data_IF_029474419072
#
_entry.id   IF_029474419072
#
_cell.length_a   1.000
_cell.length_b   1.000
_cell.length_c   1.000
_cell.angle_alpha   90.00
_cell.angle_beta   90.00
_cell.angle_gamma   90.00
#
_symmetry.space_group_name_H-M   'P 1'
#
loop_
_entity.id
_entity.type
_entity.pdbx_description
1 polymer ?
#
# COMPACT_ATOMS: atom_id res chain seq x y z
N UNK A 1 9.43 9.72 -22.27
CA UNK A 1 10.30 8.39 -22.98
C UNK A 1 9.50 7.53 -22.24
N UNK A 2 9.03 6.40 -23.31
CA UNK A 2 8.05 5.84 -23.47
C UNK A 2 7.61 4.96 -21.86
N UNK A 3 6.14 4.75 -21.67
CA UNK A 3 6.05 3.19 -21.02
C UNK A 3 4.92 2.43 -21.31
N UNK A 4 5.03 2.35 -22.14
CA UNK A 4 4.39 1.06 -22.77
C UNK A 4 5.48 -0.18 -23.47
N UNK A 5 5.70 -0.90 -22.48
CA UNK A 5 5.58 -2.64 -23.32
C UNK A 5 5.82 -3.55 -21.99
N UNK A 6 5.10 -3.70 -20.79
CA UNK A 6 4.78 -4.88 -20.28
C UNK A 6 4.02 -5.71 -21.18
N UNK A 7 4.84 -6.51 -21.98
CA UNK A 7 3.55 -7.88 -22.71
C UNK A 7 2.47 -8.18 -21.39
N UNK A 8 2.74 -8.24 -20.21
CA UNK A 8 1.30 -8.69 -19.13
C UNK A 8 0.54 -7.24 -19.19
N UNK A 9 1.07 -6.52 -19.08
CA UNK A 9 -0.56 -5.53 -19.22
C UNK A 9 -1.05 -5.61 -20.46
N UNK A 10 -0.53 -5.84 -21.55
CA UNK A 10 -1.02 -5.82 -23.03
C UNK A 10 -2.00 -7.07 -23.00
N UNK A 11 -1.50 -8.29 -22.00
CA UNK A 11 -2.29 -9.23 -22.66
C UNK A 11 -3.60 -9.42 -21.53
N UNK A 12 -3.42 -8.42 -20.18
CA UNK A 12 -4.93 -8.15 -19.21
C UNK A 12 -5.39 -7.39 -19.88
N UNK A 13 -5.31 -6.24 -20.18
CA UNK A 13 -6.04 -5.59 -21.05
C UNK A 13 -6.77 -5.87 -22.22
N UNK A 14 -6.00 -6.78 -22.88
CA UNK A 14 -7.07 -7.73 -23.80
C UNK A 14 -7.95 -8.41 -23.18
N UNK A 15 -7.67 -9.23 -22.33
CA UNK A 15 -8.78 -10.03 -21.54
C UNK A 15 -9.99 -8.86 -21.18
N UNK A 16 -9.54 -8.28 -20.64
CA UNK A 16 -10.27 -7.17 -20.25
C UNK A 16 -11.50 -6.25 -21.40
N UNK A 17 -10.90 -5.82 -22.14
CA UNK A 17 -11.22 -5.06 -23.23
C UNK A 17 -12.62 -6.39 -23.86
N UNK A 18 -12.13 -7.82 -23.72
CA UNK A 18 -12.96 -8.49 -24.52
C UNK A 18 -14.08 -9.18 -23.46
N UNK A 19 -14.00 -8.89 -23.03
CA UNK A 19 -15.00 -9.23 -21.35
C UNK A 19 -16.09 -8.33 -21.43
N UNK A 20 -16.05 -6.93 -21.76
CA UNK A 20 -16.74 -5.71 -21.93
C UNK A 20 -17.81 -5.58 -22.99
N UNK A 21 -17.10 -6.41 -24.38
CA UNK A 21 -18.25 -6.70 -25.53
C UNK A 21 -18.99 -7.51 -25.47
N UNK A 22 -19.67 -8.41 -24.33
CA UNK A 22 -20.41 -9.38 -24.55
C UNK A 22 -21.72 -9.03 -23.68
N UNK A 23 -21.91 -7.83 -22.88
CA UNK A 23 -22.55 -7.70 -22.15
C UNK A 23 -24.08 -6.47 -21.86
N UNK A 24 -24.84 -6.71 -22.74
CA UNK A 24 -26.36 -6.44 -22.79
C UNK A 24 -26.89 -4.97 -22.92
N UNK A 25 -27.62 -4.71 -23.99
CA UNK A 25 -28.48 -4.03 -24.43
C UNK A 25 -29.05 -3.06 -22.92
N UNK A 26 -29.39 -1.64 -23.26
CA UNK A 26 -30.65 -0.51 -23.06
C UNK A 26 -31.66 -0.65 -22.15
N UNK A 27 -31.33 -0.16 -20.86
CA UNK A 27 -32.29 0.56 -20.54
C UNK A 27 -32.27 1.61 -20.13
N UNK A 28 -33.01 2.74 -20.10
CA UNK A 28 -32.70 4.49 -19.88
C UNK A 28 -33.65 4.89 -19.02
N UNK A 29 -33.00 5.32 -17.54
CA UNK A 29 -33.91 5.61 -16.36
C UNK A 29 -33.14 6.98 -15.94
N UNK A 30 -33.74 8.12 -16.02
CA UNK A 30 -33.90 9.33 -15.66
C UNK A 30 -33.00 9.98 -14.70
N UNK A 31 -32.36 11.27 -13.94
CA UNK A 31 -31.12 10.84 -13.50
C UNK A 31 -31.73 11.09 -12.15
N UNK A 32 -31.05 10.32 -11.26
CA UNK A 32 -31.14 10.33 -10.21
C UNK A 32 -29.92 11.15 -9.81
N UNK A 33 -29.34 11.85 -8.72
CA UNK A 33 -27.76 12.66 -8.85
C UNK A 33 -27.05 11.38 -8.52
N UNK A 34 -25.76 11.14 -9.86
CA UNK A 34 -24.81 10.39 -9.51
C UNK A 34 -23.96 10.68 -9.11
N UNK A 35 -23.24 9.83 -8.05
CA UNK A 35 -22.30 10.25 -6.97
C UNK A 35 -21.10 9.65 -8.08
N UNK A 36 -20.72 9.72 -8.87
CA UNK A 36 -19.25 8.64 -10.07
C UNK A 36 -18.40 9.03 -9.09
N UNK A 37 -17.22 8.44 -8.79
CA UNK A 37 -15.99 8.42 -8.12
C UNK A 37 -15.29 8.47 -9.78
N UNK A 38 -14.24 9.56 -9.46
CA UNK A 38 -13.47 9.49 -10.63
C UNK A 38 -12.99 8.50 -10.78
N UNK A 39 -12.32 8.23 -12.04
CA UNK A 39 -12.10 6.54 -12.73
C UNK A 39 -10.53 6.50 -12.31
N UNK A 40 -9.68 7.50 -11.65
CA UNK A 40 -8.69 7.62 -10.26
C UNK A 40 -9.20 6.91 -9.06
N UNK A 41 -10.12 7.60 -8.62
CA UNK A 41 -10.66 7.35 -6.94
C UNK A 41 -11.15 5.87 -7.52
N UNK A 42 -11.64 5.28 -8.28
CA UNK A 42 -12.05 3.73 -8.14
C UNK A 42 -10.95 2.77 -8.72
N UNK A 43 -9.50 3.48 -9.43
CA UNK A 43 -8.43 2.75 -9.97
C UNK A 43 -7.52 2.60 -8.30
N UNK A 44 -7.47 4.07 -7.49
CA UNK A 44 -6.92 3.78 -6.08
C UNK A 44 -7.22 2.83 -4.81
N UNK A 45 -9.03 2.80 -5.06
CA UNK A 45 -9.65 2.13 -3.98
C UNK A 45 -9.34 0.49 -4.53
N UNK A 46 -9.27 0.03 -5.76
CA UNK A 46 -9.38 -1.22 -5.80
C UNK A 46 -7.74 -1.58 -5.40
N UNK A 47 -7.05 -0.96 -5.66
CA UNK A 47 -5.75 -0.97 -5.32
C UNK A 47 -5.10 -1.15 -3.70
N UNK A 48 -5.55 -0.43 -3.16
CA UNK A 48 -5.65 -0.17 -1.83
C UNK A 48 -6.09 -1.47 -0.79
N UNK A 49 -7.28 -2.09 -1.85
CA UNK A 49 -7.71 -3.08 -1.36
C UNK A 49 -7.30 -4.51 -1.45
N UNK A 50 -6.26 -4.85 -2.26
CA UNK A 50 -5.77 -5.30 -3.10
C UNK A 50 -4.29 -5.40 -2.05
N UNK A 51 -3.69 -4.41 -1.90
CA UNK A 51 -2.46 -4.31 -0.42
C UNK A 51 -3.34 -4.66 0.87
N UNK A 52 -4.36 -4.25 1.33
CA UNK A 52 -4.47 -4.61 2.82
C UNK A 52 -5.38 -6.16 2.55
N UNK A 53 -5.34 -6.73 1.63
CA UNK A 53 -5.08 -8.33 1.61
C UNK A 53 -4.53 -8.92 1.12
N UNK A 54 -3.39 -8.46 1.23
CA UNK A 54 -1.97 -8.52 1.47
C UNK A 54 -1.75 -9.15 3.19
N UNK A 55 -1.87 -10.49 3.57
CA UNK A 55 -1.90 -11.05 5.08
C UNK A 55 -0.96 -10.04 5.90
N UNK A 56 -1.01 -9.05 7.08
CA UNK A 56 -0.24 -8.05 7.13
C UNK A 56 0.78 -9.49 8.19
N UNK A 57 2.40 -9.38 7.78
CA UNK A 57 3.31 -10.52 8.30
C UNK A 57 3.10 -10.55 9.71
N UNK A 58 2.51 -11.83 10.16
CA UNK A 58 2.50 -11.75 11.60
C UNK A 58 3.38 -10.95 12.61
N UNK A 59 3.14 -9.83 12.71
CA UNK A 59 3.73 -9.16 13.87
C UNK A 59 4.32 -9.71 15.04
N UNK A 60 3.62 -10.80 15.68
CA UNK A 60 4.17 -11.51 16.73
C UNK A 60 5.50 -12.15 16.47
N UNK A 61 5.36 -12.93 15.31
CA UNK A 61 6.77 -13.49 14.69
C UNK A 61 7.80 -12.85 14.45
N UNK A 62 7.51 -11.09 13.82
CA UNK A 62 8.49 -10.51 13.40
C UNK A 62 9.44 -9.89 14.62
N UNK A 63 8.23 -9.63 16.09
CA UNK A 63 8.61 -8.42 17.24
C UNK A 63 9.64 -9.98 18.00
N UNK A 64 9.39 -11.35 17.98
CA UNK A 64 10.42 -12.19 18.29
C UNK A 64 10.96 -12.40 17.78
N UNK A 65 11.47 -12.03 16.55
CA UNK A 65 12.84 -12.36 15.59
C UNK A 65 13.82 -10.92 16.30
N UNK A 66 13.07 -9.92 15.94
CA UNK A 66 13.97 -8.80 16.70
C UNK A 66 14.54 -8.79 17.95
N UNK A 67 13.57 -8.96 18.79
CA UNK A 67 14.17 -9.53 20.13
C UNK A 67 15.02 -10.08 20.02
N UNK A 68 14.71 -11.70 19.79
CA UNK A 68 16.30 -12.39 19.98
C UNK A 68 17.53 -11.96 18.48
N UNK A 69 17.29 -10.86 17.82
CA UNK A 69 18.61 -10.80 17.12
C UNK A 69 19.18 -9.69 18.49
N UNK A 70 18.49 -8.78 19.04
CA UNK A 70 19.05 -7.63 19.96
C UNK A 70 19.81 -8.78 21.18
N UNK A 71 19.40 -9.71 21.82
CA UNK A 71 19.45 -10.57 23.23
C UNK A 71 20.75 -10.99 22.58
N UNK A 72 21.22 -11.87 21.10
CA UNK A 72 22.02 -12.39 20.87
C UNK A 72 23.04 -11.37 20.15
N UNK A 73 23.05 -10.00 20.25
CA UNK A 73 24.22 -9.00 20.11
C UNK A 73 24.07 -8.81 18.29
N UNK A 74 23.13 -9.36 17.25
CA UNK A 74 23.30 -9.40 16.13
C UNK A 74 22.25 -8.24 15.36
N UNK A 75 21.70 -7.63 16.14
CA UNK A 75 20.74 -6.48 15.55
C UNK A 75 21.67 -4.82 15.82
N UNK A 76 21.89 -5.11 13.98
CA UNK A 76 22.96 -3.46 13.97
C UNK A 76 21.87 -2.30 14.08
N UNK A 77 22.12 -1.41 14.72
CA UNK A 77 21.23 -0.07 14.34
C UNK A 77 22.13 0.76 13.62
N UNK A 78 21.00 1.39 12.09
CA UNK A 78 21.50 2.29 11.47
C UNK A 78 21.38 3.70 11.80
N UNK A 79 22.29 4.24 12.23
CA UNK A 79 22.39 5.51 12.80
C UNK A 79 21.28 6.51 12.07
N UNK A 80 21.82 6.73 10.78
CA UNK A 80 21.23 7.27 9.49
C UNK A 80 20.08 7.25 9.60
N UNK A 81 19.08 5.98 9.51
CA UNK A 81 17.95 5.93 9.38
C UNK A 81 17.36 5.71 10.38
N UNK A 82 18.14 5.72 11.57
CA UNK A 82 16.90 6.27 12.88
C UNK A 82 17.20 8.46 12.75
N UNK A 83 18.02 8.58 12.62
CA UNK A 83 18.23 9.86 12.69
C UNK A 83 16.84 10.81 12.12
N UNK A 84 16.70 9.47 10.16
CA UNK A 84 15.95 10.45 9.35
C UNK A 84 14.05 9.88 9.96
N UNK A 85 14.39 8.90 10.75
CA UNK A 85 12.81 8.62 11.57
C UNK A 85 12.51 9.69 12.68
N UNK A 86 13.30 9.85 13.46
CA UNK A 86 13.07 11.12 14.60
C UNK A 86 12.62 12.41 13.98
N UNK A 87 13.17 12.77 12.47
CA UNK A 87 13.16 13.84 12.03
C UNK A 87 11.81 14.04 11.05
N UNK A 88 11.20 12.73 10.85
CA UNK A 88 10.03 12.86 9.95
C UNK A 88 8.69 12.86 10.86
N UNK A 89 9.02 12.80 12.05
CA UNK A 89 8.27 12.90 13.40
C UNK A 89 7.26 11.62 12.99
N UNK A 90 8.01 10.17 12.71
CA UNK A 90 7.24 8.99 12.87
C UNK A 90 7.19 8.26 14.35
N UNK A 91 8.44 9.05 15.06
CA UNK A 91 8.51 8.89 16.66
C UNK A 91 7.68 9.72 17.29
N UNK A 92 6.86 9.08 18.48
CA UNK A 92 6.66 10.59 19.22
C UNK A 92 7.27 11.15 19.76
N UNK A 93 7.05 12.40 20.20
CA UNK A 93 7.89 13.13 20.89
C UNK A 93 8.37 12.69 22.43
N UNK A 94 7.59 11.89 22.91
CA UNK A 94 7.52 11.39 24.24
C UNK A 94 8.69 10.38 24.17
N UNK A 95 8.87 9.54 23.44
CA UNK A 95 9.94 8.46 23.08
C UNK A 95 11.46 9.07 22.47
N UNK A 96 11.62 10.19 21.85
CA UNK A 96 12.28 10.70 21.51
C UNK A 96 12.77 11.45 23.16
N UNK A 97 12.38 12.35 23.97
CA UNK A 97 12.39 12.79 25.32
C UNK A 97 12.99 12.09 26.38
N UNK A 98 12.34 10.71 26.31
CA UNK A 98 12.69 10.04 27.21
C UNK A 98 14.39 8.80 26.81
N UNK A 99 14.43 9.04 25.71
CA UNK A 99 15.85 9.20 24.88
C UNK A 99 17.27 9.61 25.57
N UNK A 100 16.68 11.07 25.46
CA UNK A 100 17.53 11.81 25.59
C UNK A 100 17.04 12.53 26.62
N UNK A 101 16.96 11.81 27.89
CA UNK A 101 16.80 12.00 28.87
C UNK A 101 16.18 13.41 29.69
N UNK A 102 15.36 13.67 29.07
CA UNK A 102 14.40 15.03 29.42
C UNK A 102 13.43 14.89 29.86
#
# INVERSE_FOLDING_TARGET
MRIYESEELRRLLGIYLSKESKGKAQTSSTPSDRIEISREGETLSKILRSISNIEEPDIAEKLSSIKRAIEEGRYTVDEKALADRMLSGEVPEDIIKAWLGE
#
